data_IF_540043810742
#
_entry.id   IF_540043810742
#
_cell.length_a   1.000
_cell.length_b   1.000
_cell.length_c   1.000
_cell.angle_alpha   90.00
_cell.angle_beta   90.00
_cell.angle_gamma   90.00
#
_symmetry.space_group_name_H-M   'P 1'
#
loop_
_entity.id
_entity.type
_entity.pdbx_description
1 polymer ?
#
# COMPACT_ATOMS: atom_id res chain seq x y z
N UNK A 1 34.21 -28.00 -44.47
CA UNK A 1 34.34 -26.76 -43.57
C UNK A 1 33.24 -25.98 -43.27
N UNK A 2 32.49 -26.89 -41.93
CA UNK A 2 31.20 -26.33 -41.54
C UNK A 2 31.23 -25.06 -40.38
N UNK A 3 31.11 -23.82 -40.58
CA UNK A 3 31.43 -23.14 -39.60
C UNK A 3 30.29 -22.55 -38.83
N UNK A 4 30.38 -23.27 -37.61
CA UNK A 4 29.30 -23.01 -36.66
C UNK A 4 29.56 -21.46 -36.19
N UNK A 5 28.31 -20.77 -36.94
CA UNK A 5 28.16 -19.43 -36.21
C UNK A 5 27.81 -19.26 -34.96
N UNK A 6 29.12 -18.39 -34.25
CA UNK A 6 28.80 -18.83 -32.49
C UNK A 6 28.08 -16.96 -32.34
N UNK A 7 26.80 -17.52 -31.81
CA UNK A 7 25.62 -16.68 -31.39
C UNK A 7 26.15 -15.88 -30.53
N UNK A 8 26.61 -14.45 -30.92
CA UNK A 8 26.65 -13.56 -29.54
C UNK A 8 25.52 -13.42 -28.90
N UNK A 9 25.95 -14.05 -27.69
CA UNK A 9 25.17 -13.35 -26.49
C UNK A 9 24.99 -12.16 -26.49
N UNK A 10 23.69 -11.17 -26.58
CA UNK A 10 23.48 -10.25 -26.62
C UNK A 10 24.27 -9.54 -25.26
N UNK A 11 25.33 -8.92 -24.62
CA UNK A 11 25.54 -8.08 -23.72
C UNK A 11 24.55 -7.74 -23.01
N UNK A 12 23.65 -8.04 -21.91
CA UNK A 12 22.85 -7.44 -20.92
C UNK A 12 23.20 -6.43 -20.69
N UNK A 13 22.19 -5.37 -21.09
CA UNK A 13 22.78 -3.87 -20.54
C UNK A 13 22.60 -3.84 -19.01
N UNK A 14 23.55 -2.79 -18.62
CA UNK A 14 23.28 -2.97 -16.82
C UNK A 14 22.26 -2.27 -16.49
N UNK A 15 21.87 -2.60 -15.32
CA UNK A 15 20.55 -1.93 -15.00
C UNK A 15 21.44 -0.41 -14.33
N UNK A 16 19.66 0.78 -14.35
CA UNK A 16 19.88 1.70 -14.09
C UNK A 16 20.47 1.69 -12.64
N UNK A 17 21.08 2.54 -12.19
CA UNK A 17 21.58 2.77 -10.58
C UNK A 17 19.91 3.70 -9.78
N UNK A 18 19.48 3.75 -10.65
CA UNK A 18 17.97 4.21 -9.86
C UNK A 18 16.87 3.78 -10.92
N UNK A 19 15.71 3.39 -10.03
CA UNK A 19 14.71 3.53 -10.66
C UNK A 19 13.88 4.76 -11.06
N UNK A 20 12.66 4.30 -11.69
CA UNK A 20 11.43 5.79 -12.66
C UNK A 20 10.77 5.83 -11.61
N UNK A 21 10.73 6.87 -12.10
CA UNK A 21 9.21 7.50 -11.12
C UNK A 21 8.26 8.08 -12.84
N UNK A 22 6.90 7.64 -12.89
CA UNK A 22 6.07 7.84 -13.92
C UNK A 22 4.74 8.25 -13.43
N UNK A 23 4.36 9.24 -14.32
CA UNK A 23 2.45 9.47 -13.98
C UNK A 23 1.80 8.83 -14.88
N UNK A 24 0.73 8.43 -14.97
CA UNK A 24 0.00 7.56 -15.49
C UNK A 24 -1.80 8.02 -15.49
N UNK A 25 -2.07 7.43 -16.79
CA UNK A 25 -3.42 7.11 -16.51
C UNK A 25 -3.84 5.66 -16.34
N UNK A 26 -4.69 5.63 -15.59
CA UNK A 26 -5.01 3.91 -15.34
C UNK A 26 -6.62 4.06 -16.16
N UNK A 27 -7.25 3.19 -16.76
CA UNK A 27 -8.41 3.01 -17.36
C UNK A 27 -9.23 2.70 -16.23
N UNK A 28 -10.90 3.28 -16.46
CA UNK A 28 -12.11 3.00 -15.21
C UNK A 28 -12.53 2.06 -15.24
N UNK A 29 -12.48 1.02 -16.60
CA UNK A 29 -13.52 0.75 -17.24
C UNK A 29 -14.43 -0.05 -16.64
N UNK A 30 -13.65 -0.94 -15.52
CA UNK A 30 -14.74 -1.83 -14.82
C UNK A 30 -15.70 -0.80 -13.46
N UNK A 31 -15.03 0.49 -13.07
CA UNK A 31 -15.52 1.10 -12.15
C UNK A 31 -16.28 2.08 -12.55
N UNK A 32 -15.26 2.77 -13.64
CA UNK A 32 -16.54 3.97 -14.03
C UNK A 32 -15.90 4.89 -13.19
N UNK A 33 -15.06 4.86 -12.08
CA UNK A 33 -14.55 6.33 -11.23
C UNK A 33 -13.34 6.87 -12.06
N UNK A 34 -13.90 8.38 -11.60
CA UNK A 34 -13.14 9.26 -12.56
C UNK A 34 -11.73 10.13 -11.21
N UNK A 35 -10.69 8.72 -11.86
CA UNK A 35 -9.71 9.33 -10.71
C UNK A 35 -8.68 10.14 -11.76
N UNK A 36 -7.90 10.69 -10.24
CA UNK A 36 -6.84 11.79 -11.40
C UNK A 36 -5.51 10.28 -11.94
N UNK A 37 -4.51 11.20 -12.22
CA UNK A 37 -3.26 10.51 -12.61
C UNK A 37 -2.49 10.06 -11.64
N UNK A 38 -2.26 8.55 -11.80
CA UNK A 38 -1.90 7.60 -10.91
C UNK A 38 -0.27 8.01 -10.68
N UNK A 39 1.20 7.87 -10.18
CA UNK A 39 2.01 7.83 -9.97
C UNK A 39 2.67 6.17 -9.72
N UNK A 40 3.70 5.81 -10.35
CA UNK A 40 4.23 4.63 -10.39
C UNK A 40 5.63 4.58 -10.02
N UNK A 41 6.47 3.96 -9.50
CA UNK A 41 7.60 3.53 -9.26
C UNK A 41 8.16 2.49 -10.01
N UNK A 42 9.17 2.36 -10.99
CA UNK A 42 9.58 1.25 -11.27
C UNK A 42 11.26 1.48 -10.28
N UNK A 43 11.12 0.02 -10.31
CA UNK A 43 12.88 -0.23 -9.81
C UNK A 43 13.73 -0.43 -10.46
N UNK A 44 15.16 -0.50 -10.60
CA UNK A 44 15.92 -0.74 -11.79
C UNK A 44 15.77 -1.94 -12.36
N UNK A 45 15.50 -3.28 -11.43
CA UNK A 45 14.82 -4.37 -12.11
C UNK A 45 14.10 -4.57 -12.85
N UNK A 46 12.84 -3.95 -13.08
CA UNK A 46 11.49 -3.47 -13.70
C UNK A 46 12.04 -2.88 -15.16
N UNK A 47 13.13 -2.13 -15.16
CA UNK A 47 13.90 -1.42 -16.43
C UNK A 47 15.09 -2.32 -17.05
N UNK A 48 14.86 -3.46 -16.95
CA UNK A 48 16.10 -4.32 -17.63
C UNK A 48 14.69 -5.20 -18.93
N UNK A 49 15.96 -5.55 -19.89
CA UNK A 49 15.79 -6.32 -20.66
C UNK A 49 14.43 -7.45 -20.25
N UNK A 50 14.80 -8.37 -19.29
CA UNK A 50 13.67 -9.12 -18.72
C UNK A 50 13.57 -8.98 -17.50
N UNK A 51 12.80 -8.25 -17.17
CA UNK A 51 12.23 -7.63 -15.74
C UNK A 51 11.85 -9.18 -14.93
N UNK A 52 12.04 -9.90 -13.76
CA UNK A 52 11.15 -10.09 -13.06
C UNK A 52 10.00 -9.90 -13.02
N UNK A 53 9.37 -10.75 -12.24
CA UNK A 53 8.22 -10.75 -12.05
C UNK A 53 8.17 -9.88 -9.94
N UNK A 54 7.87 -9.05 -10.17
CA UNK A 54 8.10 -8.11 -8.54
C UNK A 54 7.24 -8.07 -7.81
N UNK A 55 7.39 -8.00 -5.98
CA UNK A 55 6.19 -7.68 -5.67
C UNK A 55 5.74 -6.19 -5.81
N UNK A 56 4.67 -6.19 -5.22
CA UNK A 56 3.70 -4.27 -5.75
C UNK A 56 2.97 -4.07 -4.38
N UNK A 57 3.51 -2.68 -4.18
CA UNK A 57 3.04 -1.83 -2.78
C UNK A 57 1.99 -0.92 -3.67
N UNK A 58 0.72 -0.84 -3.10
CA UNK A 58 0.06 -0.34 -3.52
C UNK A 58 -0.63 0.83 -2.38
N UNK A 59 0.32 1.96 -2.91
CA UNK A 59 -0.14 2.85 -1.88
C UNK A 59 -0.58 4.18 -1.94
N UNK A 60 -1.45 4.64 -0.86
CA UNK A 60 -2.62 5.67 -1.24
C UNK A 60 -2.11 7.15 -0.20
N UNK A 61 -2.35 8.31 -0.23
CA UNK A 61 -1.83 9.23 0.13
C UNK A 61 -3.10 9.58 1.35
N UNK A 62 -2.87 10.48 2.20
CA UNK A 62 -4.10 11.21 2.97
C UNK A 62 -5.12 12.01 1.88
N UNK A 63 -5.79 12.61 3.07
CA UNK A 63 -7.01 13.15 2.40
C UNK A 63 -6.78 14.70 3.25
N UNK A 64 -6.84 15.71 2.53
CA UNK A 64 -6.66 16.26 1.34
C UNK A 64 -5.37 15.92 0.89
N UNK A 65 -5.38 15.66 -0.32
CA UNK A 65 -4.03 15.05 -1.00
C UNK A 65 -4.26 14.84 -2.43
N UNK A 66 -3.28 13.87 -3.26
CA UNK A 66 -2.73 13.47 -4.47
C UNK A 66 -1.77 12.48 -4.77
N UNK A 67 -1.97 11.52 -5.51
CA UNK A 67 -0.94 10.61 -5.24
C UNK A 67 0.69 11.45 -5.50
N UNK A 68 1.15 12.11 -5.65
CA UNK A 68 2.36 12.95 -5.86
C UNK A 68 2.48 13.24 -4.60
N UNK A 69 1.62 13.07 -3.31
CA UNK A 69 2.59 13.28 -2.13
C UNK A 69 2.96 12.35 -1.90
N UNK A 70 3.10 10.84 -1.57
CA UNK A 70 3.87 9.73 -1.79
C UNK A 70 5.42 10.27 -2.33
N UNK A 71 5.36 10.72 -3.53
CA UNK A 71 6.94 11.15 -3.81
C UNK A 71 7.27 12.30 -3.28
N UNK A 72 6.30 13.26 -3.29
CA UNK A 72 7.21 14.83 -2.70
C UNK A 72 6.94 14.65 -1.35
N UNK A 73 6.60 14.18 -0.57
CA UNK A 73 6.56 14.49 1.06
C UNK A 73 6.95 12.63 1.71
N UNK A 74 5.78 12.01 1.08
CA UNK A 74 6.67 10.08 1.56
C UNK A 74 7.78 9.84 1.01
N UNK A 75 8.34 10.73 0.29
CA UNK A 75 9.97 10.53 -0.22
C UNK A 75 9.99 8.83 -0.91
N UNK A 76 9.14 8.44 -1.45
CA UNK A 76 9.05 6.95 -1.70
C UNK A 76 9.98 6.62 -2.73
N UNK A 77 10.14 6.99 -3.47
CA UNK A 77 10.99 6.44 -4.68
C UNK A 77 12.52 6.49 -4.30
N UNK A 78 13.16 8.00 -3.17
CA UNK A 78 14.35 7.55 -2.82
C UNK A 78 14.16 6.43 -1.52
N UNK A 79 13.21 5.83 -0.93
CA UNK A 79 13.34 5.15 0.07
C UNK A 79 13.69 3.38 -0.79
N UNK A 80 12.50 3.86 -2.11
CA UNK A 80 12.55 2.29 -2.98
C UNK A 80 14.22 2.22 -3.48
N UNK A 81 15.00 3.28 -4.19
CA UNK A 81 16.49 3.49 -4.27
C UNK A 81 17.14 2.89 -3.43
N UNK A 82 16.98 3.26 -2.69
CA UNK A 82 17.85 2.78 -1.39
C UNK A 82 18.20 1.47 -0.82
N UNK A 83 16.58 1.10 -0.96
CA UNK A 83 16.29 -0.82 -0.75
C UNK A 83 17.29 -1.41 -1.95
N UNK A 84 16.48 -1.05 -3.40
CA UNK A 84 17.40 -1.17 -4.71
C UNK A 84 18.68 -1.30 -4.79
N UNK A 85 19.52 -0.59 -4.21
CA UNK A 85 20.94 -0.78 -4.22
C UNK A 85 21.40 -1.60 -2.93
N UNK A 86 20.85 -1.99 -2.18
CA UNK A 86 21.20 -2.72 -1.54
C UNK A 86 21.00 -4.65 -2.04
N UNK A 87 20.14 -4.33 -3.13
CA UNK A 87 19.27 -6.02 -3.75
C UNK A 87 19.25 -5.94 -4.87
N UNK A 88 20.57 -5.46 -5.77
CA UNK A 88 21.11 -5.64 -7.00
C UNK A 88 19.74 -4.92 -7.87
N UNK A 89 19.16 -4.36 -7.70
CA UNK A 89 18.43 -3.44 -8.21
C UNK A 89 16.74 -4.06 -8.04
N UNK A 90 16.49 -4.53 -6.85
CA UNK A 90 15.58 -5.38 -6.96
C UNK A 90 14.24 -4.32 -5.84
N UNK A 91 13.38 -4.60 -5.93
CA UNK A 91 12.46 -3.76 -5.41
C UNK A 91 10.88 -3.87 -5.50
N UNK A 92 9.70 -3.85 -4.88
CA UNK A 92 8.45 -3.27 -5.14
C UNK A 92 8.69 -2.51 -6.12
N UNK A 93 7.57 -2.78 -7.07
CA UNK A 93 6.99 -1.78 -7.79
C UNK A 93 5.75 -1.19 -6.79
N UNK A 94 6.10 0.39 -6.81
CA UNK A 94 4.94 1.04 -5.88
C UNK A 94 3.55 1.70 -7.14
N UNK A 95 2.46 1.23 -6.80
CA UNK A 95 1.21 1.72 -7.82
C UNK A 95 0.76 3.00 -6.76
N UNK A 96 0.59 4.12 -6.84
CA UNK A 96 -0.02 5.40 -6.23
C UNK A 96 -1.30 5.81 -7.15
N UNK A 97 -2.25 4.86 -7.15
CA UNK A 97 -3.79 5.41 -7.23
C UNK A 97 -4.13 6.44 -6.68
N UNK A 98 -5.17 7.42 -7.97
CA UNK A 98 -6.16 8.12 -6.99
C UNK A 98 -7.09 7.34 -6.40
N UNK A 99 -7.60 7.76 -4.76
CA UNK A 99 -8.45 7.56 -4.21
C UNK A 99 -9.47 8.10 -4.31
N UNK A 100 -10.02 9.19 -4.62
CA UNK A 100 -10.53 10.55 -4.50
C UNK A 100 -10.97 10.86 -5.53
N UNK A 101 -10.09 10.52 -6.01
CA UNK A 101 -10.61 11.95 -7.98
C UNK A 101 -10.52 13.34 -7.67
N UNK A 102 -10.37 14.08 -6.41
CA UNK A 102 -10.25 15.30 -6.47
C UNK A 102 -9.33 15.53 -4.83
N UNK A 103 -8.70 16.96 -4.32
CA UNK A 103 -7.76 17.05 -3.22
C UNK A 103 -8.64 16.61 -1.61
N UNK A 104 -9.84 17.04 -2.22
CA UNK A 104 -10.81 17.85 -1.30
C UNK A 104 -11.49 16.49 -0.95
N UNK A 105 -11.64 15.68 -1.86
CA UNK A 105 -13.08 14.74 -2.09
C UNK A 105 -12.89 13.89 -0.99
N UNK A 106 -13.21 13.07 -0.07
CA UNK A 106 -13.29 11.87 0.79
C UNK A 106 -14.45 10.47 -0.35
N UNK A 107 -13.83 9.44 -0.83
CA UNK A 107 -14.66 8.81 -1.46
C UNK A 107 -14.79 7.86 -0.47
N UNK A 108 -14.19 7.35 0.44
CA UNK A 108 -14.17 6.69 1.73
C UNK A 108 -13.53 5.63 1.12
N UNK A 109 -12.92 5.13 0.57
CA UNK A 109 -12.30 4.12 -0.45
C UNK A 109 -13.43 2.69 -0.88
N UNK A 110 -14.82 3.16 -1.11
CA UNK A 110 -15.61 2.60 -0.64
C UNK A 110 -16.76 3.00 -2.19
N UNK A 111 -16.74 1.64 -3.03
CA UNK A 111 -18.10 1.94 -4.12
C UNK A 111 -19.50 2.40 -3.63
N UNK A 112 -20.05 3.21 -3.89
CA UNK A 112 -21.04 4.39 -3.29
C UNK A 112 -21.92 5.22 -3.80
N UNK A 113 -22.65 5.71 -3.96
CA UNK A 113 -23.43 6.83 -4.33
C UNK A 113 -22.63 7.92 -5.15
N UNK A 114 -21.71 8.19 -4.99
CA UNK A 114 -20.13 8.84 -4.93
C UNK A 114 -19.36 8.50 -5.71
N UNK A 115 -19.68 6.94 -6.02
CA UNK A 115 -18.12 6.75 -7.07
C UNK A 115 -18.15 5.44 -6.84
N UNK A 116 -17.46 4.69 -7.72
CA UNK A 116 -16.71 3.10 -7.17
C UNK A 116 -15.43 3.00 -6.95
N UNK A 117 -14.93 4.05 -6.06
CA UNK A 117 -13.50 3.85 -5.69
C UNK A 117 -12.97 2.50 -5.56
N UNK A 118 -13.89 1.77 -4.82
CA UNK A 118 -13.31 0.36 -4.17
C UNK A 118 -12.77 -0.01 -5.43
N UNK A 119 -14.07 -0.55 -6.42
CA UNK A 119 -13.92 -1.12 -7.70
C UNK A 119 -12.82 -0.85 -8.70
N UNK A 120 -12.22 0.40 -8.83
CA UNK A 120 -11.14 1.46 -9.36
C UNK A 120 -9.76 0.53 -8.40
N UNK A 121 -9.75 0.84 -7.08
CA UNK A 121 -8.37 0.24 -6.59
C UNK A 121 -7.95 -1.01 -6.92
N UNK A 122 -9.14 -2.15 -6.95
CA UNK A 122 -9.13 -3.16 -6.53
C UNK A 122 -8.97 -4.26 -7.89
N UNK A 123 -10.19 -3.50 -8.76
CA UNK A 123 -9.84 -4.07 -9.90
C UNK A 123 -9.12 -3.44 -10.93
N UNK A 124 -9.44 -2.38 -11.37
CA UNK A 124 -8.92 -1.60 -12.39
C UNK A 124 -7.34 -1.15 -12.02
N UNK A 125 -7.02 -0.66 -11.11
CA UNK A 125 -5.76 -0.37 -11.05
C UNK A 125 -5.06 -2.21 -10.97
N UNK A 126 -5.72 -3.00 -10.01
CA UNK A 126 -4.75 -4.10 -10.18
C UNK A 126 -4.58 -5.04 -11.80
N UNK A 127 -5.78 -5.39 -12.25
CA UNK A 127 -5.58 -5.73 -13.66
C UNK A 127 -4.70 -4.79 -14.71
N UNK A 128 -4.89 -3.59 -14.73
CA UNK A 128 -3.95 -2.42 -15.50
C UNK A 128 -2.63 -2.72 -15.17
N UNK A 129 -2.31 -2.95 -13.80
CA UNK A 129 -1.09 -3.37 -13.36
C UNK A 129 -0.29 -4.93 -13.99
N UNK A 130 -1.24 -5.86 -13.47
CA UNK A 130 -1.13 -6.97 -14.08
C UNK A 130 -0.63 -7.34 -15.44
N UNK A 131 -1.05 -5.86 -15.88
CA UNK A 131 -1.29 -6.42 -17.51
C UNK A 131 -0.18 -5.75 -18.24
N UNK A 132 0.19 -4.38 -17.68
CA UNK A 132 1.46 -3.79 -17.99
C UNK A 132 2.67 -3.28 -17.59
N UNK A 133 2.48 -4.26 -16.13
CA UNK A 133 3.96 -4.07 -15.82
C UNK A 133 4.19 -5.35 -15.07
N UNK A 134 5.64 -5.68 -14.93
CA UNK A 134 6.42 -6.48 -14.69
C UNK A 134 5.84 -7.49 -13.17
N UNK A 135 4.89 -7.37 -12.78
CA UNK A 135 4.31 -7.50 -11.41
C UNK A 135 3.91 -9.53 -11.21
N UNK A 136 4.57 -10.08 -9.78
CA UNK A 136 4.08 -10.75 -9.67
C UNK A 136 1.97 -11.19 -9.19
N UNK A 137 1.52 -11.99 -9.39
CA UNK A 137 0.43 -12.57 -9.39
C UNK A 137 -0.31 -12.98 -8.53
N UNK A 138 0.97 -13.87 -7.52
CA UNK A 138 0.09 -13.90 -5.67
C UNK A 138 -0.15 -12.96 -5.05
N UNK A 139 -1.29 -13.63 -4.33
CA UNK A 139 -1.66 -12.13 -2.91
C UNK A 139 -0.63 -11.93 -2.74
N UNK A 140 0.10 -12.74 -1.80
CA UNK A 140 1.21 -12.67 -0.88
C UNK A 140 2.43 -11.89 -1.22
N UNK A 141 2.47 -11.58 -2.41
CA UNK A 141 3.27 -10.63 -3.09
C UNK A 141 2.36 -9.37 -3.40
N UNK A 142 1.43 -8.80 -2.97
CA UNK A 142 0.79 -7.39 -3.06
C UNK A 142 0.59 -6.92 -1.60
N UNK A 143 0.81 -5.64 -1.74
CA UNK A 143 0.28 -5.03 -0.39
C UNK A 143 -0.54 -3.78 -0.40
N UNK A 144 -1.31 -3.02 -0.06
CA UNK A 144 -1.55 -1.92 0.49
C UNK A 144 -0.97 -1.32 1.46
N UNK A 145 -0.97 0.26 1.47
CA UNK A 145 -0.58 0.66 2.57
C UNK A 145 -0.97 2.21 2.51
N UNK A 146 -1.25 2.96 3.45
CA UNK A 146 -1.33 4.53 2.96
C UNK A 146 -1.08 5.37 4.44
N UNK A 147 -1.16 6.34 4.42
CA UNK A 147 -1.64 7.42 5.57
C UNK A 147 -2.75 7.59 5.25
N UNK A 148 -2.97 8.15 6.97
CA UNK A 148 -4.03 9.08 6.94
C UNK A 148 -5.18 8.14 6.97
N UNK A 149 -6.20 8.84 5.59
CA UNK A 149 -7.47 8.39 5.39
C UNK A 149 -6.73 7.44 4.08
N UNK A 150 -5.82 7.00 3.51
CA UNK A 150 -4.95 6.24 3.21
C UNK A 150 -4.76 5.02 3.96
N UNK A 151 -4.49 4.82 5.03
CA UNK A 151 -4.30 4.15 6.01
C UNK A 151 -5.62 3.12 6.30
N UNK A 152 -6.97 3.87 6.65
CA UNK A 152 -7.67 3.44 7.07
C UNK A 152 -8.34 2.60 5.51
N UNK A 153 -8.07 3.07 4.20
CA UNK A 153 -8.93 2.68 3.33
C UNK A 153 -8.25 1.45 3.41
N UNK A 154 -6.48 0.82 3.74
CA UNK A 154 -5.93 -0.22 3.61
C UNK A 154 -6.92 -1.11 4.49
N UNK A 155 -6.93 -0.88 5.94
CA UNK A 155 -7.29 -1.74 6.71
C UNK A 155 -8.92 -1.96 6.74
N UNK A 156 -9.56 -1.18 5.75
CA UNK A 156 -11.11 -1.70 5.52
C UNK A 156 -10.83 -2.61 4.31
N UNK A 157 -9.76 -2.27 3.34
CA UNK A 157 -9.86 -3.32 2.10
C UNK A 157 -9.43 -4.33 2.04
N UNK A 158 -8.23 -4.27 2.21
CA UNK A 158 -7.40 -5.97 2.72
C UNK A 158 -7.77 -6.91 3.14
N UNK A 159 -8.46 -6.96 4.44
CA UNK A 159 -9.09 -7.97 4.91
C UNK A 159 -10.79 -8.92 4.17
N UNK A 160 -10.61 -7.47 3.11
CA UNK A 160 -12.09 -8.29 2.17
C UNK A 160 -11.71 -8.67 0.70
N UNK A 161 -10.33 -8.41 0.31
CA UNK A 161 -9.98 -8.70 -0.80
C UNK A 161 -8.46 -9.79 -0.53
N UNK A 162 -8.49 -10.92 0.25
CA UNK A 162 -8.16 -11.64 0.15
C UNK A 162 -7.08 -12.32 -1.06
N UNK A 163 -7.26 -12.54 -2.00
CA UNK A 163 -7.14 -13.24 -3.24
C UNK A 163 -6.29 -11.75 -3.87
N UNK A 164 -5.99 -10.37 -3.16
CA UNK A 164 -5.49 -10.05 -3.85
C UNK A 164 -3.73 -9.13 -3.05
N UNK A 165 -4.30 -9.15 -2.09
CA UNK A 165 -3.63 -8.27 -0.80
C UNK A 165 -3.09 -9.87 0.10
N UNK A 166 -1.95 -9.36 0.37
CA UNK A 166 -1.29 -10.46 1.58
C UNK A 166 -0.71 -9.53 2.40
N UNK A 167 -1.06 -8.05 2.45
CA UNK A 167 0.27 -7.61 3.63
C UNK A 167 -0.85 -6.54 3.67
N UNK A 168 -0.28 -5.56 4.53
CA UNK A 168 -1.10 -3.90 4.99
C UNK A 168 -0.35 -3.10 5.58
N UNK A 169 -0.06 -2.03 5.18
CA UNK A 169 1.03 -1.23 5.58
C UNK A 169 0.22 0.29 5.98
N UNK A 170 -0.33 0.13 7.25
CA UNK A 170 -1.14 1.11 7.30
C UNK A 170 -0.54 2.46 8.38
N UNK A 171 -0.14 3.38 8.29
CA UNK A 171 0.59 4.49 8.96
C UNK A 171 -0.53 5.60 9.20
N UNK A 172 -0.65 5.67 10.59
CA UNK A 172 -1.81 7.07 11.35
C UNK A 172 -3.35 6.55 11.00
N UNK A 173 -3.63 5.65 10.61
CA UNK A 173 -5.09 6.00 10.26
C UNK A 173 -6.17 5.45 11.60
N UNK A 174 -7.28 5.79 10.39
CA UNK A 174 -8.45 6.33 11.54
C UNK A 174 -9.00 4.54 11.65
N UNK A 175 -10.47 4.84 12.72
CA UNK A 175 -10.59 3.66 13.12
C UNK A 175 -11.60 3.14 12.20
N UNK A 176 -12.06 4.32 11.48
CA UNK A 176 -13.14 3.89 10.71
C UNK A 176 -13.28 4.98 9.59
N UNK A 177 -13.26 4.78 8.23
CA UNK A 177 -14.18 5.44 7.21
C UNK A 177 -14.85 6.78 7.81
N UNK A 178 -14.63 8.09 7.67
CA UNK A 178 -15.55 8.91 8.04
C UNK A 178 -15.56 10.58 7.39
N UNK A 179 -16.53 10.78 7.23
CA UNK A 179 -16.81 12.32 6.24
C UNK A 179 -17.89 13.03 7.09
N UNK A 180 -17.62 13.88 8.08
CA UNK A 180 -18.47 14.11 9.00
C UNK A 180 -19.37 13.54 9.60
N UNK A 181 -20.47 13.64 10.27
CA UNK A 181 -21.06 12.73 10.99
C UNK A 181 -21.78 11.17 10.56
N UNK A 182 -21.45 10.22 11.17
CA UNK A 182 -21.30 8.72 10.84
C UNK A 182 -23.23 8.42 9.84
N UNK A 183 -23.77 9.14 11.23
CA UNK A 183 -25.18 8.86 10.20
C UNK A 183 -25.81 9.75 8.73
N UNK A 184 -24.94 10.82 8.80
CA UNK A 184 -25.80 11.91 7.35
C UNK A 184 -24.42 11.16 6.55
N UNK A 185 -23.68 10.77 6.81
CA UNK A 185 -22.33 10.10 5.64
C UNK A 185 -23.12 8.45 5.16
N UNK A 186 -23.63 7.92 6.21
CA UNK A 186 -24.32 6.52 5.73
C UNK A 186 -25.51 7.16 5.02
N UNK A 187 -26.13 8.27 5.22
CA UNK A 187 -27.73 8.81 4.71
C UNK A 187 -26.70 8.91 3.10
N UNK A 188 -25.85 9.69 2.57
CA UNK A 188 -25.17 10.26 1.55
C UNK A 188 -24.94 9.08 0.37
N UNK A 189 -24.15 8.73 1.17
CA UNK A 189 -22.83 7.44 0.78
C UNK A 189 -23.37 6.34 0.64
N UNK A 190 -24.35 5.61 1.27
CA UNK A 190 -24.81 4.37 1.13
C UNK A 190 -26.46 4.11 1.12
N UNK A 191 -26.90 5.38 0.54
CA UNK A 191 -28.33 5.27 0.66
C UNK A 191 -29.06 5.39 1.83
N UNK A 192 -28.43 5.11 3.23
CA UNK A 192 -29.25 4.64 4.47
C UNK A 192 -29.08 3.56 5.54
N UNK A 193 -28.39 2.53 4.16
CA UNK A 193 -27.68 1.55 4.77
C UNK A 193 -26.69 1.26 6.00
N UNK A 194 -27.33 1.36 6.64
CA UNK A 194 -25.92 1.17 7.89
C UNK A 194 -25.78 0.15 8.17
N UNK A 195 -25.63 -1.18 7.59
CA UNK A 195 -25.46 -2.30 7.80
C UNK A 195 -24.13 -2.79 7.38
N UNK A 196 -24.54 -2.19 5.78
CA UNK A 196 -23.32 -2.02 4.91
C UNK A 196 -22.26 -1.31 4.67
N UNK A 197 -22.04 -0.45 5.73
CA UNK A 197 -21.08 0.11 6.44
C UNK A 197 -20.39 -0.01 7.83
N UNK A 198 -21.16 -0.70 8.78
CA UNK A 198 -20.86 -1.16 9.64
C UNK A 198 -20.16 -2.59 9.36
N UNK A 199 -20.88 -3.49 8.67
CA UNK A 199 -20.07 -4.43 8.31
C UNK A 199 -19.07 -4.72 7.26
N UNK A 200 -18.62 -3.97 6.50
CA UNK A 200 -17.85 -4.14 5.32
C UNK A 200 -17.04 -3.04 5.76
N UNK A 201 -17.47 -1.79 5.89
CA UNK A 201 -16.29 -0.40 5.81
C UNK A 201 -15.84 -0.31 7.05
N UNK A 202 -15.93 -1.00 8.31
CA UNK A 202 -15.09 -0.85 9.16
C UNK A 202 -14.15 -1.63 9.55
N UNK A 203 -13.13 -0.81 9.44
CA UNK A 203 -11.72 -2.46 9.74
C UNK A 203 -11.67 -3.63 10.60
N UNK A 204 -11.97 -2.97 11.94
CA UNK A 204 -12.24 -4.08 12.52
C UNK A 204 -13.15 -5.23 12.37
N UNK A 205 -14.60 -5.23 11.87
CA UNK A 205 -15.36 -5.72 11.34
C UNK A 205 -15.35 -6.35 10.35
N UNK A 206 -14.30 -6.05 9.13
CA UNK A 206 -13.74 -6.28 7.66
C UNK A 206 -13.41 -7.53 8.15
N UNK A 207 -11.64 -7.26 9.17
CA UNK A 207 -10.97 -7.96 9.81
C UNK A 207 -11.58 -9.63 10.67
N UNK A 208 -12.31 -9.34 11.26
CA UNK A 208 -13.57 -10.17 12.04
C UNK A 208 -14.07 -11.38 10.88
N UNK A 209 -15.11 -10.45 9.82
CA UNK A 209 -15.63 -11.15 9.00
C UNK A 209 -14.53 -12.13 8.36
N UNK A 210 -13.52 -11.61 8.07
CA UNK A 210 -12.46 -12.24 7.04
C UNK A 210 -11.76 -13.98 7.76
N UNK A 211 -12.52 -14.21 8.95
CA UNK A 211 -12.12 -15.26 9.66
C UNK A 211 -10.60 -16.01 9.64
N UNK A 212 -10.33 -16.61 9.98
CA UNK A 212 -8.59 -17.06 10.07
C UNK A 212 -8.10 -16.74 8.99
N UNK A 213 -6.85 -15.53 8.82
CA UNK A 213 -6.58 -14.65 7.60
C UNK A 213 -4.88 -15.40 7.60
N UNK A 214 -4.10 -15.56 6.40
CA UNK A 214 -2.91 -15.26 6.62
C UNK A 214 -1.89 -14.15 6.25
N UNK A 215 -2.90 -13.16 6.06
CA UNK A 215 -2.80 -11.72 5.39
C UNK A 215 -1.49 -11.46 6.97
N UNK A 216 -0.59 -10.06 6.69
CA UNK A 216 -0.14 -9.45 7.78
C UNK A 216 -0.45 -8.07 8.41
N UNK A 217 -0.15 -7.35 9.09
CA UNK A 217 -0.50 -5.82 9.37
C UNK A 217 1.27 -5.55 9.71
N UNK A 218 1.56 -4.61 8.97
CA UNK A 218 2.53 -3.80 9.52
C UNK A 218 2.17 -2.51 9.69
N UNK A 219 2.16 -1.83 10.77
CA UNK A 219 1.31 -0.66 11.40
C UNK A 219 2.66 0.35 12.35
N UNK A 220 2.13 1.86 11.98
CA UNK A 220 2.36 2.18 13.08
C UNK A 220 1.76 3.57 13.33
N UNK A 221 2.31 4.89 14.19
CA UNK A 221 1.45 6.07 14.45
C UNK A 221 2.90 7.03 14.59
N UNK A 222 2.47 8.23 14.92
CA UNK A 222 3.24 8.94 15.53
C UNK A 222 3.35 9.39 16.55
N UNK A 223 4.25 9.46 17.67
CA UNK A 223 4.07 9.57 19.16
C UNK A 223 2.62 10.68 19.80
N UNK A 224 3.05 11.30 19.20
CA UNK A 224 2.03 13.03 19.27
C UNK A 224 0.65 12.25 18.91
N UNK A 225 0.97 11.71 17.73
CA UNK A 225 -1.22 11.32 16.98
C UNK A 225 -1.51 10.14 18.38
N UNK A 226 -1.94 10.36 19.84
CA UNK A 226 -2.58 9.79 20.66
C UNK A 226 -3.91 8.87 20.00
N UNK A 227 -4.80 9.23 19.39
CA UNK A 227 -5.83 9.02 18.60
C UNK A 227 -5.49 8.19 17.87
N UNK A 228 -4.58 8.34 16.56
CA UNK A 228 -4.04 7.07 15.95
C UNK A 228 -3.20 5.75 16.54
N UNK A 229 -2.64 5.84 17.59
CA UNK A 229 -2.14 5.01 18.59
C UNK A 229 -3.73 4.16 18.55
N UNK A 230 -4.13 5.09 19.46
CA UNK A 230 -5.24 4.12 20.01
C UNK A 230 -6.28 3.61 19.26
N UNK A 231 -6.25 4.23 17.76
CA UNK A 231 -7.11 3.24 16.68
C UNK A 231 -5.94 2.09 16.09
N UNK A 232 -4.68 2.23 16.18
CA UNK A 232 -4.23 1.21 15.58
C UNK A 232 -3.71 0.23 16.42
N UNK A 233 -3.93 0.33 17.79
CA UNK A 233 -3.63 -0.67 18.34
C UNK A 233 -4.94 -1.83 18.94
N UNK A 234 -6.08 -1.06 18.25
CA UNK A 234 -7.83 -1.90 18.33
C UNK A 234 -7.98 -2.57 16.84
N UNK A 235 -7.32 -2.15 15.59
CA UNK A 235 -6.95 -2.62 14.91
C UNK A 235 -5.80 -3.80 14.70
N UNK A 236 -4.83 -3.30 15.27
CA UNK A 236 -3.84 -4.73 16.01
C UNK A 236 -4.89 -6.16 16.68
N UNK A 237 -4.94 -5.78 17.40
CA UNK A 237 -5.80 -6.88 18.48
C UNK A 237 -6.76 -7.67 17.47
N UNK A 238 -7.56 -6.70 16.43
CA UNK A 238 -8.66 -7.34 15.56
C UNK A 238 -7.61 -8.20 14.50
N UNK A 239 -6.69 -8.14 14.53
CA UNK A 239 -5.32 -8.71 13.41
C UNK A 239 -5.23 -10.00 14.50
N UNK A 240 -4.75 -9.75 15.33
CA UNK A 240 -4.21 -11.15 16.04
C UNK A 240 -5.06 -12.20 16.57
N UNK A 241 -6.81 -11.71 16.34
CA UNK A 241 -7.29 -12.50 16.93
C UNK A 241 -8.05 -13.31 15.49
N UNK A 242 -7.59 -12.04 14.53
CA UNK A 242 -7.64 -12.87 13.02
C UNK A 242 -6.81 -13.82 12.47
N UNK A 243 -5.82 -14.06 13.49
CA UNK A 243 -4.79 -15.25 13.34
C UNK A 243 -3.64 -14.26 12.37
N UNK A 244 -3.65 -12.94 12.35
CA UNK A 244 -2.81 -12.47 11.38
C UNK A 244 -1.13 -12.41 12.63
N UNK A 245 -0.34 -11.79 11.62
CA UNK A 245 1.17 -11.87 11.90
C UNK A 245 1.06 -10.36 11.89
N UNK A 246 1.02 -9.64 13.17
CA UNK A 246 1.24 -8.29 13.84
C UNK A 246 2.39 -7.61 13.93
N UNK A 247 2.88 -6.36 13.50
CA UNK A 247 3.85 -5.51 13.71
C UNK A 247 3.26 -3.95 14.15
N UNK A 248 3.50 -3.54 15.26
CA UNK A 248 3.19 -2.30 15.77
C UNK A 248 4.34 -1.37 16.19
N UNK A 249 4.44 -0.49 15.55
CA UNK A 249 5.49 0.59 15.53
C UNK A 249 5.02 1.77 16.16
N UNK A 250 5.68 2.55 16.80
CA UNK A 250 5.87 4.11 17.59
C UNK A 250 6.72 4.69 17.19
N UNK A 251 6.79 6.40 16.43
CA UNK A 251 7.60 7.10 16.11
C UNK A 251 7.96 7.81 16.74
N UNK A 252 8.73 8.30 17.55
CA UNK A 252 9.17 9.25 18.46
C UNK A 252 9.35 10.49 17.89
N UNK A 253 8.30 11.05 18.58
CA UNK A 253 8.84 13.14 18.11
C UNK A 253 7.92 13.06 17.00
N UNK A 254 7.34 12.00 16.29
CA UNK A 254 6.38 12.65 15.16
C UNK A 254 5.10 12.63 15.52
N UNK A 255 4.29 13.38 14.84
CA UNK A 255 2.80 13.68 14.93
C UNK A 255 2.17 12.91 13.61
N UNK A 256 0.88 13.60 12.95
CA UNK A 256 0.20 13.16 12.39
C UNK A 256 0.62 13.69 10.94
N UNK A 257 1.88 12.66 10.46
CA UNK A 257 2.77 13.41 9.60
C UNK A 257 3.56 12.53 8.60
N UNK A 258 3.97 12.91 7.60
CA UNK A 258 5.10 12.24 6.59
C UNK A 258 6.31 12.01 7.25
N UNK A 259 7.08 12.40 8.37
CA UNK A 259 7.67 11.84 9.05
C UNK A 259 7.37 10.32 9.59
N UNK A 260 6.52 10.19 10.19
CA UNK A 260 5.97 9.17 10.96
C UNK A 260 5.78 8.20 9.41
N UNK A 261 5.20 8.67 8.87
CA UNK A 261 5.36 7.86 7.68
C UNK A 261 6.41 7.25 7.13
N UNK A 262 7.41 8.04 6.69
CA UNK A 262 8.96 7.68 6.17
C UNK A 262 9.69 6.59 7.27
N UNK A 263 9.08 6.97 8.58
CA UNK A 263 10.18 5.91 9.56
C UNK A 263 9.74 5.11 9.55
N UNK A 264 8.26 4.53 9.55
CA UNK A 264 7.71 3.13 9.23
C UNK A 264 7.95 2.37 7.78
N UNK A 265 7.60 3.14 7.14
CA UNK A 265 7.72 2.22 6.14
C UNK A 265 9.48 2.01 5.43
N UNK A 266 10.22 2.84 5.98
CA UNK A 266 11.34 2.35 6.26
C UNK A 266 11.29 0.70 6.57
N UNK A 267 11.67 0.33 7.80
CA UNK A 267 11.27 -0.65 8.06
C UNK A 267 10.52 -1.83 7.37
N UNK A 268 9.22 -0.93 7.29
CA UNK A 268 8.43 -1.77 6.61
C UNK A 268 8.81 -2.14 5.30
N UNK A 269 9.60 -1.69 4.68
CA UNK A 269 9.95 -2.09 3.40
C UNK A 269 10.87 -3.21 3.73
N UNK A 270 11.70 -3.36 4.35
CA UNK A 270 12.76 -4.54 4.69
C UNK A 270 11.58 -5.61 5.04
N UNK A 271 11.14 -5.71 6.07
CA UNK A 271 9.95 -6.59 6.60
C UNK A 271 9.10 -6.95 5.02
N UNK A 272 8.25 -6.21 4.06
CA UNK A 272 8.08 -6.62 3.09
C UNK A 272 8.68 -7.17 1.94
N UNK A 273 10.42 -6.97 2.07
CA UNK A 273 11.26 -7.85 0.96
C UNK A 273 11.72 -9.23 1.61
N UNK A 274 11.80 -9.70 2.83
CA UNK A 274 11.80 -10.80 3.34
C UNK A 274 10.67 -11.26 2.89
N UNK A 275 9.61 -11.07 3.31
CA UNK A 275 8.01 -11.21 3.26
C UNK A 275 8.03 -11.93 1.69
N UNK A 276 8.64 -11.71 0.95
CA UNK A 276 8.72 -11.50 -0.69
C UNK A 276 9.93 -12.06 -1.38
N UNK A 277 10.46 -12.53 -0.38
CA UNK A 277 11.46 -13.07 -0.85
C UNK A 277 12.53 -12.10 -1.60
N UNK A 278 12.53 -11.18 -1.56
CA UNK A 278 13.77 -10.01 -2.20
C UNK A 278 14.79 -10.16 -1.75
N UNK A 279 14.75 -10.15 -0.17
CA UNK A 279 16.22 -10.58 0.68
C UNK A 279 15.73 -10.17 2.15
N UNK A 280 16.73 -11.12 3.26
CA UNK A 280 16.61 -10.89 4.59
C UNK A 280 16.60 -9.44 4.95
N UNK A 281 16.08 -9.75 5.95
CA UNK A 281 16.50 -8.21 6.39
C UNK A 281 17.53 -8.68 7.53
N UNK A 282 18.47 -7.68 7.13
CA UNK A 282 19.66 -7.86 8.06
C UNK A 282 20.00 -7.08 9.33
N UNK A 283 18.82 -7.03 9.86
CA UNK A 283 18.60 -6.60 11.30
C UNK A 283 17.49 -6.65 11.99
N UNK A 284 17.07 -6.70 13.44
CA UNK A 284 15.97 -6.36 13.77
C UNK A 284 14.99 -5.67 14.07
N UNK A 285 14.09 -4.96 14.01
CA UNK A 285 13.44 -3.64 14.17
C UNK A 285 13.33 -2.80 15.02
N UNK A 286 13.83 -3.94 16.48
CA UNK A 286 14.39 -3.15 17.52
C UNK A 286 15.49 -2.01 17.04
N UNK A 287 16.74 -2.37 15.96
CA UNK A 287 17.67 -1.87 15.65
C UNK A 287 17.49 -0.77 14.96
N UNK A 288 16.04 -0.44 14.58
CA UNK A 288 15.80 1.00 13.52
C UNK A 288 15.95 2.12 14.32
N UNK A 289 16.45 3.20 15.04
CA UNK A 289 16.47 3.88 15.23
C UNK A 289 15.38 4.94 15.47
N UNK A 290 14.29 5.15 14.53
CA UNK A 290 13.31 6.13 14.34
C UNK A 290 12.42 5.28 14.62
N UNK A 291 12.04 4.13 15.10
CA UNK A 291 10.70 3.54 15.59
C UNK A 291 10.73 2.98 16.82
N UNK A 292 9.74 2.83 17.80
CA UNK A 292 9.92 1.82 18.84
C UNK A 292 8.57 0.54 18.44
N UNK A 293 9.17 -0.50 18.97
CA UNK A 293 8.25 -1.77 18.33
C UNK A 293 7.58 -2.13 19.72
N UNK A 294 6.17 -1.72 19.73
CA UNK A 294 4.84 -2.12 20.73
C UNK A 294 5.29 -3.50 20.87
N UNK A 295 4.73 -4.00 22.38
CA UNK A 295 4.74 -5.63 22.53
C UNK A 295 3.47 -6.29 22.93
#
# INVERSE_FOLDING_TARGET
>A
ATGVARRRRAACRPLPSQGKVLTVDIPNAKSNFTARKAMIYLPPAALSDRPPALPVMELLAGQPGSPSRLIDAGNIAATMNAYAAKHDGLAPIVLVPDQNGEATHNSLCADTTQGNAETYLTTDVVNWAKKMLPVAKSARMWAMGGFSQGGTCTTQLVPRHPEIYGAMLPVDGELKPTNGSVGKMVQEYFAGDRKAYDGNRVPVNAIASSGTSEQALFTGAGERDKESISNMRTIADAARKAGMEVTELIVPGAGHDWHAVQAVWRPGLDWFGERTGLGEMTKSLKEYPQVEVLQ
#
